data_IF_374405524727
#
_entry.id   IF_374405524727
#
_cell.length_a   1.000
_cell.length_b   1.000
_cell.length_c   1.000
_cell.angle_alpha   90.00
_cell.angle_beta   90.00
_cell.angle_gamma   90.00
#
_symmetry.space_group_name_H-M   'P 1'
#
loop_
_entity.id
_entity.type
_entity.pdbx_description
1 polymer ?
#
# COMPACT_ATOMS: atom_id res chain seq x y z
N UNK A 1 15.20 8.01 -23.98
CA UNK A 1 14.21 8.52 -23.34
C UNK A 1 14.29 7.35 -22.12
N UNK A 2 14.39 8.29 -20.98
CA UNK A 2 14.07 7.33 -19.51
C UNK A 2 12.21 6.71 -19.85
N UNK A 3 12.62 5.52 -19.22
CA UNK A 3 11.24 4.66 -19.26
C UNK A 3 10.51 4.95 -17.51
N UNK A 4 9.65 5.53 -17.14
CA UNK A 4 8.90 5.82 -16.10
C UNK A 4 7.78 4.61 -15.69
N UNK A 5 7.75 4.40 -14.77
CA UNK A 5 6.98 3.22 -14.68
C UNK A 5 5.45 3.54 -14.53
N UNK A 6 4.40 1.61 -14.88
CA UNK A 6 3.33 2.09 -14.70
C UNK A 6 2.45 2.54 -13.72
N UNK A 7 1.51 3.33 -13.77
CA UNK A 7 0.35 3.49 -12.46
C UNK A 7 0.83 2.68 -11.41
N UNK A 8 0.75 1.52 -11.53
CA UNK A 8 0.96 0.46 -10.69
C UNK A 8 1.86 0.20 -9.80
N UNK A 9 2.99 0.43 -10.62
CA UNK A 9 4.45 0.35 -10.22
C UNK A 9 4.96 1.77 -9.98
N UNK A 10 4.32 2.76 -10.32
CA UNK A 10 4.02 3.82 -9.00
C UNK A 10 3.85 3.69 -7.75
N UNK A 11 2.76 3.21 -7.51
CA UNK A 11 1.91 3.15 -6.26
C UNK A 11 2.72 2.18 -5.62
N UNK A 12 2.93 0.88 -6.04
CA UNK A 12 4.01 0.03 -5.32
C UNK A 12 5.13 0.66 -4.90
N UNK A 13 5.88 1.71 -5.60
CA UNK A 13 6.86 2.56 -5.18
C UNK A 13 6.75 3.91 -4.05
N UNK A 14 5.45 4.30 -4.40
CA UNK A 14 4.61 5.12 -3.29
C UNK A 14 4.68 4.43 -2.08
N UNK A 15 3.94 3.24 -2.05
CA UNK A 15 3.52 2.89 -0.32
C UNK A 15 4.85 2.23 -0.40
N UNK A 16 6.27 1.52 -0.60
CA UNK A 16 6.99 1.37 -0.30
C UNK A 16 8.24 2.81 0.41
N UNK A 17 7.56 3.55 -0.40
CA UNK A 17 8.73 4.97 0.44
C UNK A 17 7.85 5.40 1.52
N UNK A 18 6.56 5.39 1.70
CA UNK A 18 5.67 5.47 2.59
C UNK A 18 5.65 4.70 4.08
N UNK A 19 6.18 3.16 3.58
CA UNK A 19 6.80 2.75 4.26
C UNK A 19 7.91 3.45 5.05
N UNK A 20 9.11 3.29 3.99
CA UNK A 20 10.04 3.84 4.82
C UNK A 20 10.14 4.99 5.40
N UNK A 21 9.27 6.00 5.20
CA UNK A 21 9.90 7.71 5.29
C UNK A 21 8.60 7.63 6.79
N UNK A 22 7.48 7.41 6.86
CA UNK A 22 6.31 7.81 7.71
C UNK A 22 6.27 6.45 8.84
N UNK A 23 6.20 4.86 8.12
CA UNK A 23 6.15 3.88 9.07
C UNK A 23 6.49 3.65 10.34
N UNK A 24 7.23 4.69 11.09
CA UNK A 24 8.06 4.56 12.34
C UNK A 24 7.03 4.32 13.58
N UNK A 25 6.15 5.37 13.57
CA UNK A 25 5.13 5.54 14.69
C UNK A 25 3.83 4.45 14.41
N UNK A 26 3.07 4.22 15.73
CA UNK A 26 2.00 3.94 15.71
C UNK A 26 0.99 4.24 14.68
N UNK A 27 0.88 5.66 14.77
CA UNK A 27 0.13 6.12 13.63
C UNK A 27 0.44 5.77 12.41
N UNK A 28 2.04 6.30 11.94
CA UNK A 28 2.31 6.00 10.49
C UNK A 28 1.90 4.50 10.15
N UNK A 29 2.52 3.15 11.13
CA UNK A 29 2.31 2.58 10.85
C UNK A 29 0.67 1.66 10.67
N UNK A 30 -0.05 2.28 11.37
CA UNK A 30 -1.65 2.33 10.97
C UNK A 30 -1.90 2.87 9.82
N UNK A 31 -1.89 3.97 9.12
CA UNK A 31 -1.76 4.56 8.15
C UNK A 31 -1.25 3.62 7.06
N UNK A 32 0.04 2.99 7.16
CA UNK A 32 0.72 2.51 6.05
C UNK A 32 -0.35 0.90 6.05
N UNK A 33 -0.86 0.58 6.89
CA UNK A 33 -1.57 -0.80 6.79
C UNK A 33 -2.77 -0.42 5.83
N UNK A 34 -3.72 0.55 6.48
CA UNK A 34 -4.79 1.05 5.42
C UNK A 34 -4.33 1.03 4.24
N UNK A 35 -3.33 1.97 3.72
CA UNK A 35 -2.97 2.28 2.14
C UNK A 35 -2.59 0.96 1.88
N UNK A 36 -2.13 -0.23 2.53
CA UNK A 36 -1.93 -1.66 1.59
C UNK A 36 -2.98 -2.00 1.58
N UNK A 37 -3.83 -1.92 2.33
CA UNK A 37 -5.79 -2.44 1.96
C UNK A 37 -6.23 -1.52 1.22
N UNK A 38 -6.21 -0.48 1.03
CA UNK A 38 -6.69 0.31 0.08
C UNK A 38 -6.05 0.10 -0.85
N UNK A 39 -4.83 0.32 -1.54
CA UNK A 39 -4.20 -0.03 -2.81
C UNK A 39 -4.80 -1.80 -3.33
N UNK A 40 -5.29 -2.44 -2.52
CA UNK A 40 -5.91 -4.26 -3.66
C UNK A 40 -4.37 -4.38 -3.47
N UNK A 41 -3.37 -4.50 -3.06
CA UNK A 41 -2.33 -5.12 -3.43
C UNK A 41 -2.16 -6.73 -2.73
N UNK A 42 -3.12 -6.46 -1.29
CA UNK A 42 -3.51 -7.93 -0.42
C UNK A 42 -4.23 -8.35 -1.10
N UNK A 43 -5.56 -8.07 -1.91
CA UNK A 43 -6.06 -8.81 -2.20
C UNK A 43 -6.39 -10.24 -3.36
N UNK A 44 -5.11 -9.89 -4.26
CA UNK A 44 -5.05 -11.59 -4.98
C UNK A 44 -4.34 -12.66 -3.84
N UNK A 45 -3.22 -12.32 -2.45
CA UNK A 45 -2.85 -12.51 -1.96
C UNK A 45 -3.55 -13.00 -0.94
N UNK A 46 -4.76 -12.47 -0.49
CA UNK A 46 -5.79 -13.04 0.36
C UNK A 46 -6.39 -14.17 -0.36
N UNK A 47 -6.95 -13.71 -1.44
CA UNK A 47 -7.50 -14.80 -2.37
C UNK A 47 -7.16 -16.11 -2.59
N UNK A 48 -5.31 -16.23 -3.16
CA UNK A 48 -5.12 -17.57 -3.18
C UNK A 48 -4.59 -18.04 -1.58
N UNK A 49 -4.36 -17.35 -0.47
CA UNK A 49 -4.61 -17.91 0.89
C UNK A 49 -5.91 -18.58 1.34
N UNK A 50 -6.91 -18.27 1.27
CA UNK A 50 -8.51 -18.34 1.23
C UNK A 50 -8.50 -19.46 0.22
N UNK A 51 -8.14 -19.65 -1.05
CA UNK A 51 -7.71 -20.55 -1.49
C UNK A 51 -7.67 -22.24 -1.48
N UNK A 52 -6.52 -22.12 -0.70
CA UNK A 52 -5.60 -22.94 -0.13
C UNK A 52 -5.72 -23.27 1.11
N UNK A 53 -6.64 -22.95 2.08
CA UNK A 53 -7.18 -23.34 3.51
C UNK A 53 -8.04 -24.49 2.88
N UNK A 54 -7.88 -25.78 3.65
CA UNK A 54 -9.09 -26.90 3.42
C UNK A 54 -10.54 -26.44 3.75
N UNK A 55 -11.52 -27.09 3.30
CA UNK A 55 -13.27 -26.56 3.39
C UNK A 55 -13.38 -26.68 4.93
N UNK A 56 -12.55 -28.26 5.54
CA UNK A 56 -13.49 -28.36 6.80
C UNK A 56 -12.96 -27.33 7.44
N UNK A 57 -11.56 -26.39 7.68
CA UNK A 57 -11.38 -25.18 8.34
C UNK A 57 -11.43 -23.95 7.89
N UNK A 58 -12.58 -23.93 6.92
CA UNK A 58 -13.02 -22.45 6.30
C UNK A 58 -14.31 -22.42 6.99
N UNK A 59 -14.77 -23.23 7.41
CA UNK A 59 -16.38 -22.39 8.49
C UNK A 59 -15.15 -22.09 10.11
N UNK A 60 -14.42 -22.19 10.29
CA UNK A 60 -13.54 -21.50 11.33
C UNK A 60 -12.99 -19.99 10.97
N UNK A 61 -12.69 -19.71 9.97
CA UNK A 61 -12.22 -19.11 9.55
C UNK A 61 -12.37 -17.63 9.46
N UNK A 62 -13.81 -17.01 9.87
CA UNK A 62 -13.66 -15.75 9.96
C UNK A 62 -13.11 -15.09 11.23
N UNK A 63 -12.29 -15.85 12.10
CA UNK A 63 -10.91 -15.10 12.55
C UNK A 63 -9.56 -15.55 11.87
N UNK A 64 -9.11 -14.55 11.40
CA UNK A 64 -7.81 -13.60 10.64
C UNK A 64 -6.80 -13.94 12.01
N UNK A 65 -6.16 -15.19 11.99
CA UNK A 65 -5.37 -14.83 13.26
C UNK A 65 -4.00 -14.00 12.89
N UNK A 66 -3.23 -13.26 14.11
CA UNK A 66 -2.12 -12.82 14.14
C UNK A 66 -1.31 -13.50 13.20
N UNK A 67 -1.08 -14.73 13.43
CA UNK A 67 -0.23 -15.55 12.31
C UNK A 67 -0.07 -15.54 10.93
N UNK A 68 -1.22 -16.06 10.43
CA UNK A 68 -1.88 -15.32 9.20
C UNK A 68 -1.70 -14.03 8.53
N UNK A 69 -1.87 -13.40 9.46
CA UNK A 69 -1.99 -11.96 9.17
C UNK A 69 -0.42 -11.47 8.63
N UNK A 70 0.87 -11.93 9.71
CA UNK A 70 2.38 -11.95 9.78
C UNK A 70 2.27 -12.79 7.87
N UNK A 71 2.22 -13.41 8.09
CA UNK A 71 2.68 -14.26 6.67
C UNK A 71 1.91 -13.66 5.29
N UNK A 72 0.48 -12.99 5.40
CA UNK A 72 0.44 -12.51 4.47
C UNK A 72 1.33 -10.99 4.54
N UNK A 73 1.21 -10.47 5.51
CA UNK A 73 1.98 -8.88 5.22
C UNK A 73 3.70 -9.38 5.40
N UNK A 74 4.17 -10.62 5.40
CA UNK A 74 5.39 -11.02 5.04
C UNK A 74 5.52 -11.40 3.04
N UNK A 75 4.56 -11.94 2.85
CA UNK A 75 4.74 -12.24 1.16
C UNK A 75 4.33 -10.88 0.62
N UNK A 76 3.48 -10.46 0.80
CA UNK A 76 2.97 -8.87 0.05
C UNK A 76 4.89 -8.18 0.26
N UNK A 77 5.19 -8.00 1.78
CA UNK A 77 6.15 -7.13 1.70
C UNK A 77 7.19 -7.13 0.98
N UNK A 78 7.40 -8.41 1.47
CA UNK A 78 8.86 -8.67 0.67
C UNK A 78 8.44 -9.56 -1.35
N UNK A 79 7.39 -9.58 -1.35
CA UNK A 79 6.99 -9.93 -2.58
C UNK A 79 7.13 -8.26 -3.94
N UNK A 80 5.81 -8.39 -4.09
CA UNK A 80 5.35 -7.35 -4.91
C UNK A 80 5.94 -5.65 -4.62
N UNK A 81 6.24 -5.64 -3.48
CA UNK A 81 6.48 -4.34 -3.05
C UNK A 81 8.01 -4.66 -2.50
N UNK A 82 9.00 -5.61 -2.47
CA UNK A 82 10.13 -5.10 -1.99
C UNK A 82 10.49 -4.84 -0.91
N UNK A 83 9.67 -4.96 0.04
CA UNK A 83 10.32 -4.17 1.37
C UNK A 83 10.79 -5.22 2.11
N UNK A 84 12.20 -4.91 2.76
CA UNK A 84 12.88 -5.82 3.29
C UNK A 84 12.34 -4.85 5.11
N UNK A 85 11.93 -6.14 6.24
CA UNK A 85 11.13 -5.97 7.56
C UNK A 85 11.62 -6.77 8.05
N UNK A 86 12.20 -6.50 9.26
CA UNK A 86 12.78 -7.33 10.29
C UNK A 86 11.51 -8.29 10.98
N UNK A 87 11.81 -9.07 11.47
CA UNK A 87 11.24 -10.05 12.06
C UNK A 87 9.85 -9.47 12.94
N UNK A 88 10.77 -9.02 13.74
CA UNK A 88 9.89 -7.46 15.18
C UNK A 88 9.18 -6.17 14.44
N UNK A 89 9.37 -6.01 13.45
CA UNK A 89 8.46 -5.33 12.77
C UNK A 89 8.00 -5.56 11.90
N UNK A 90 7.58 -7.55 11.63
CA UNK A 90 6.54 -8.34 10.89
C UNK A 90 6.10 -8.59 12.21
N UNK A 91 5.93 -8.47 13.48
CA UNK A 91 5.00 -8.97 14.48
C UNK A 91 4.34 -7.70 14.67
N UNK A 92 5.10 -6.63 14.66
CA UNK A 92 4.34 -5.35 15.19
C UNK A 92 3.10 -5.02 14.38
N UNK A 93 3.37 -4.62 12.86
CA UNK A 93 2.70 -4.82 12.16
C UNK A 93 1.32 -5.22 12.06
N UNK A 94 1.53 -7.18 12.27
CA UNK A 94 0.66 -8.22 12.31
C UNK A 94 -0.31 -7.79 13.58
N UNK A 95 0.46 -7.35 14.80
CA UNK A 95 -0.55 -7.20 16.06
C UNK A 95 -1.23 -5.63 16.20
N UNK A 96 -0.65 -5.06 15.02
CA UNK A 96 -1.32 -3.50 14.91
C UNK A 96 -2.76 -3.91 14.08
N UNK A 97 -2.28 -4.23 13.16
CA UNK A 97 -3.64 -4.59 12.13
C UNK A 97 -4.48 -5.84 12.84
N UNK A 98 -4.56 -6.74 13.55
CA UNK A 98 -5.51 -7.33 14.03
C UNK A 98 -6.06 -6.56 15.08
N UNK A 99 -5.09 -5.39 15.83
CA UNK A 99 -6.13 -5.11 17.33
C UNK A 99 -6.68 -3.55 16.59
N UNK A 100 -6.55 -3.26 15.43
CA UNK A 100 -7.06 -2.24 14.67
C UNK A 100 -7.93 -2.63 13.77
N UNK A 101 -8.77 -3.83 13.31
CA UNK A 101 -9.12 -4.29 12.22
C UNK A 101 -10.64 -3.60 11.87
N UNK A 102 -11.43 -3.10 13.04
CA UNK A 102 -12.36 -2.34 12.47
C UNK A 102 -12.49 -0.81 12.08
N UNK A 103 -10.97 -0.21 12.49
CA UNK A 103 -10.55 1.03 12.44
C UNK A 103 -10.05 1.02 10.67
N UNK A 104 -9.37 -0.11 10.46
CA UNK A 104 -8.95 0.02 9.03
C UNK A 104 -10.45 -0.46 8.25
N UNK A 105 -10.80 -1.20 9.12
CA UNK A 105 -12.26 -1.40 7.75
C UNK A 105 -12.68 -0.16 7.33
N UNK A 106 -13.40 0.43 8.24
CA UNK A 106 -14.09 2.15 8.25
C UNK A 106 -13.32 2.74 7.16
N UNK A 107 -11.82 3.06 7.80
CA UNK A 107 -10.60 4.08 6.81
C UNK A 107 -10.49 4.11 5.78
N UNK A 108 -10.55 2.27 5.06
CA UNK A 108 -10.02 2.43 3.85
C UNK A 108 -10.67 2.52 2.48
N UNK A 109 -12.07 2.75 2.87
CA UNK A 109 -12.47 3.74 1.88
C UNK A 109 -12.40 4.82 1.05
N UNK A 110 -11.80 5.84 2.41
CA UNK A 110 -11.14 6.90 2.38
C UNK A 110 -9.97 7.07 1.67
N UNK A 111 -8.82 6.15 1.77
CA UNK A 111 -7.73 6.20 1.07
C UNK A 111 -8.11 5.31 -0.19
N UNK A 112 -8.57 4.44 -0.50
CA UNK A 112 -9.35 4.26 -1.89
C UNK A 112 -8.92 5.37 -2.95
N UNK A 113 -10.03 6.72 -2.60
CA UNK A 113 -10.28 7.69 -3.66
C UNK A 113 -8.78 8.18 -3.55
N UNK A 114 -7.84 8.43 -2.28
CA UNK A 114 -6.74 8.85 -2.41
C UNK A 114 -5.98 7.97 -3.41
N UNK A 115 -6.20 7.24 -3.29
CA UNK A 115 -5.14 5.98 -4.56
C UNK A 115 -5.18 6.08 -5.52
N UNK A 116 -6.70 6.18 -5.97
CA UNK A 116 -7.16 6.34 -7.28
C UNK A 116 -6.60 7.52 -7.98
N UNK A 117 -7.43 9.08 -7.17
CA UNK A 117 -6.48 10.03 -7.67
C UNK A 117 -5.12 9.82 -7.47
N UNK A 118 -4.42 9.69 -6.55
CA UNK A 118 -2.59 9.75 -6.86
C UNK A 118 -2.45 9.00 -8.63
N UNK A 119 -3.51 7.91 -8.66
CA UNK A 119 -2.67 6.97 -9.91
C UNK A 119 -3.29 7.70 -11.06
N UNK A 120 -3.91 8.21 -11.37
CA UNK A 120 -4.94 9.28 -12.32
C UNK A 120 -4.55 10.59 -12.44
N UNK A 121 -3.84 11.12 -11.23
CA UNK A 121 -2.54 12.23 -11.60
C UNK A 121 -1.28 12.00 -12.07
N UNK A 122 -0.93 11.05 -11.11
CA UNK A 122 0.21 10.19 -11.85
C UNK A 122 0.42 10.35 -13.72
N UNK A 123 -0.70 9.39 -14.40
CA UNK A 123 -0.99 8.67 -15.63
C UNK A 123 -1.53 10.02 -16.45
N UNK A 124 -1.65 11.37 -16.07
CA UNK A 124 -2.23 12.23 -16.65
C UNK A 124 -0.53 13.02 -16.52
N UNK A 125 0.07 13.41 -15.65
CA UNK A 125 1.14 13.90 -15.70
C UNK A 125 2.82 13.24 -16.87
N UNK A 126 2.21 11.97 -16.78
CA UNK A 126 3.14 10.60 -17.66
C UNK A 126 2.31 10.78 -18.96
N UNK A 127 1.21 10.88 -19.21
CA UNK A 127 1.04 11.21 -20.77
C UNK A 127 1.52 12.28 -21.22
N UNK A 128 1.64 13.56 -20.44
CA UNK A 128 1.88 15.06 -21.22
C UNK A 128 3.29 15.04 -20.99
N UNK A 129 4.03 14.72 -20.18
CA UNK A 129 5.47 14.29 -20.76
C UNK A 129 5.73 13.25 -22.00
N UNK A 130 5.23 11.75 -22.27
CA UNK A 130 5.52 11.53 -23.37
C UNK A 130 4.72 12.42 -24.98
N UNK A 131 3.90 13.05 -24.43
CA UNK A 131 3.77 14.34 -25.46
C UNK A 131 4.31 15.39 -25.80
N UNK A 132 5.69 15.35 -25.33
CA UNK A 132 6.39 16.26 -24.86
C UNK A 132 5.85 17.29 -24.73
N UNK A 133 4.94 17.63 -23.81
CA UNK A 133 4.15 18.82 -22.93
C UNK A 133 4.53 19.13 -21.87
N UNK A 134 5.36 18.40 -21.29
CA UNK A 134 6.40 18.77 -19.71
C UNK A 134 7.86 18.21 -20.23
N UNK A 135 9.09 18.88 -20.02
CA UNK A 135 10.05 18.68 -19.27
C UNK A 135 10.48 17.64 -18.69
N UNK A 136 11.51 16.80 -18.84
CA UNK A 136 11.34 15.58 -17.51
C UNK A 136 11.51 16.27 -16.04
N UNK A 137 12.69 17.31 -15.89
CA UNK A 137 12.33 17.95 -14.68
C UNK A 137 11.61 18.34 -14.17
N UNK A 138 10.29 18.70 -14.70
CA UNK A 138 9.51 19.53 -14.86
C UNK A 138 8.53 18.24 -14.22
N UNK A 139 8.44 16.88 -14.96
CA UNK A 139 7.70 16.04 -14.44
C UNK A 139 7.82 15.19 -13.37
N UNK A 140 9.44 15.57 -12.88
CA UNK A 140 9.86 14.80 -11.89
C UNK A 140 9.44 15.61 -10.53
N UNK A 141 9.34 16.93 -10.80
CA UNK A 141 9.01 17.61 -9.89
C UNK A 141 7.64 17.89 -9.08
N UNK A 142 7.00 17.68 -10.64
CA UNK A 142 5.33 17.31 -10.21
C UNK A 142 5.24 15.78 -9.58
N UNK A 143 5.85 14.95 -9.69
CA UNK A 143 5.52 13.07 -9.17
C UNK A 143 5.98 13.63 -7.82
N UNK A 144 7.05 14.41 -7.50
CA UNK A 144 7.31 15.02 -6.23
C UNK A 144 6.83 15.50 -5.27
N UNK A 145 6.21 16.74 -6.03
CA UNK A 145 5.11 17.12 -5.08
C UNK A 145 3.70 16.49 -4.91
N UNK A 146 3.29 15.44 -6.14
CA UNK A 146 1.91 14.47 -5.96
C UNK A 146 2.37 13.18 -4.31
N UNK A 147 3.67 12.58 -4.52
CA UNK A 147 3.64 12.25 -3.43
C UNK A 147 3.47 12.88 -1.84
N UNK A 148 4.39 14.01 -2.24
CA UNK A 148 4.42 14.82 -0.66
C UNK A 148 3.28 15.20 -0.11
N UNK A 149 1.95 15.90 -0.79
CA UNK A 149 0.72 15.79 -0.72
C UNK A 149 0.09 13.97 -0.53
N UNK A 150 0.32 13.27 -1.55
CA UNK A 150 -0.53 12.43 -0.97
C UNK A 150 -0.22 11.90 0.44
N UNK A 151 1.34 12.16 1.01
CA UNK A 151 1.62 11.35 2.39
C UNK A 151 0.88 12.52 4.02
N UNK A 152 1.12 13.72 3.59
CA UNK A 152 0.64 14.72 4.10
C UNK A 152 -1.07 14.61 3.85
N UNK A 153 -1.73 13.97 2.98
CA UNK A 153 -3.44 13.45 3.01
C UNK A 153 -3.74 12.46 3.73
N UNK A 154 -2.49 11.46 3.74
CA UNK A 154 -2.90 10.19 4.62
C UNK A 154 -2.54 10.97 6.39
N UNK A 155 -1.88 11.28 6.43
CA UNK A 155 -1.23 11.46 8.13
C UNK A 155 -2.37 12.26 8.14
N UNK A 156 -2.96 13.34 8.00
CA UNK A 156 -4.13 14.27 8.46
C UNK A 156 -5.06 13.49 9.13
N UNK A 157 -5.32 12.25 8.25
CA UNK A 157 -6.35 11.40 8.77
C UNK A 157 -6.70 10.80 9.70
#
# INVERSE_FOLDING_TARGET
>A
MKAYPTPDQFLQEVIREYYVKEAHSTKGKLNFLILLFASGEMLPILQSYLSDVPPEKKLLSSAISIVALRLLLRRILGGPLGIVISGLGLASLASLAYRKRETIAVTVGEFRNQVELLKLSYESHLNKYQNGELSENDFELMVEGLKSRFFAALNAT
#
